data_IF_656187388392
#
_entry.id   IF_656187388392
#
_cell.length_a   1.000
_cell.length_b   1.000
_cell.length_c   1.000
_cell.angle_alpha   90.00
_cell.angle_beta   90.00
_cell.angle_gamma   90.00
#
_symmetry.space_group_name_H-M   'P 1'
#
loop_
_entity.id
_entity.type
_entity.pdbx_description
1 polymer ?
#
# COMPACT_ATOMS: atom_id res chain seq x y z
N UNK A 1 -22.48 53.94 -3.55
CA UNK A 1 -24.14 53.94 -4.69
C UNK A 1 -23.94 52.37 -5.38
N UNK A 2 -24.94 52.09 -5.11
CA UNK A 2 -25.71 50.62 -5.35
C UNK A 2 -25.46 50.42 -6.93
N UNK A 3 -25.17 49.56 -7.20
CA UNK A 3 -26.00 48.31 -7.88
C UNK A 3 -25.57 46.91 -8.04
N UNK A 4 -26.38 46.04 -7.70
CA UNK A 4 -26.44 44.72 -7.75
C UNK A 4 -26.81 44.36 -9.32
N UNK A 5 -26.68 43.24 -10.38
CA UNK A 5 -27.76 42.67 -10.80
C UNK A 5 -27.61 41.47 -10.48
N UNK A 6 -28.67 40.41 -10.53
CA UNK A 6 -28.71 39.43 -10.44
C UNK A 6 -29.64 38.61 -11.62
N UNK A 7 -29.06 37.94 -12.80
CA UNK A 7 -30.31 36.89 -13.47
C UNK A 7 -29.08 36.66 -13.83
N UNK A 8 -28.73 34.96 -14.81
CA UNK A 8 -30.22 33.98 -14.33
C UNK A 8 -29.99 32.45 -14.52
N UNK A 9 -29.93 31.60 -14.80
CA UNK A 9 -30.00 30.36 -15.25
C UNK A 9 -29.77 29.93 -16.55
N UNK A 10 -28.93 28.91 -17.23
CA UNK A 10 -29.00 28.23 -18.57
C UNK A 10 -28.07 27.55 -18.98
N UNK A 11 -28.08 26.38 -18.72
CA UNK A 11 -27.30 25.47 -19.97
C UNK A 11 -26.91 25.63 -20.81
N UNK A 12 -25.65 25.40 -21.49
CA UNK A 12 -25.48 24.46 -22.72
C UNK A 12 -23.93 24.83 -23.06
N UNK A 13 -23.53 23.09 -23.78
CA UNK A 13 -22.34 22.72 -24.25
C UNK A 13 -21.36 23.84 -25.28
N UNK A 14 -20.43 23.11 -25.02
CA UNK A 14 -18.92 23.49 -25.99
C UNK A 14 -18.61 24.66 -27.07
N UNK A 15 -17.60 25.41 -26.36
CA UNK A 15 -16.36 25.61 -27.68
C UNK A 15 -15.06 26.18 -26.97
N UNK A 16 -14.69 25.39 -27.23
CA UNK A 16 -12.70 25.65 -26.97
C UNK A 16 -12.57 26.60 -28.10
N UNK A 17 -12.31 27.58 -27.73
CA UNK A 17 -11.80 28.64 -28.61
C UNK A 17 -10.15 29.03 -28.01
N UNK A 18 -9.12 28.41 -28.45
CA UNK A 18 -7.75 28.13 -27.93
C UNK A 18 -7.15 29.34 -29.29
N UNK A 19 -6.11 29.78 -28.89
CA UNK A 19 -5.51 30.80 -29.86
C UNK A 19 -6.22 32.47 -30.20
N UNK A 20 -5.66 33.16 -29.38
CA UNK A 20 -6.14 34.42 -29.80
C UNK A 20 -4.64 35.77 -28.91
N UNK A 21 -3.60 35.00 -28.59
CA UNK A 21 -2.93 36.14 -27.78
C UNK A 21 -1.60 35.38 -27.69
N UNK A 22 -0.60 35.12 -28.45
CA UNK A 22 0.41 35.33 -28.91
C UNK A 22 0.92 35.90 -30.07
N UNK A 23 2.62 36.84 -29.85
CA UNK A 23 2.87 37.14 -30.58
C UNK A 23 3.17 37.41 -32.03
N UNK A 24 3.17 36.25 -33.03
CA UNK A 24 3.88 35.90 -33.90
C UNK A 24 3.06 35.34 -34.86
N UNK A 25 1.65 35.50 -35.54
CA UNK A 25 0.83 35.72 -36.09
C UNK A 25 0.58 36.76 -37.41
N UNK A 26 1.54 36.48 -38.45
CA UNK A 26 1.20 37.59 -39.57
C UNK A 26 -0.31 36.96 -40.25
N UNK A 27 -0.91 38.56 -40.88
CA UNK A 27 -1.90 37.78 -41.78
C UNK A 27 -1.58 37.65 -43.16
N UNK A 28 -1.74 37.16 -43.54
CA UNK A 28 -1.94 37.19 -45.34
C UNK A 28 -2.95 36.11 -46.19
N UNK A 29 -3.58 36.48 -46.10
CA UNK A 29 -4.90 35.53 -46.83
C UNK A 29 -5.51 34.01 -46.37
N UNK A 30 -6.30 33.92 -45.88
CA UNK A 30 -7.05 32.55 -45.76
C UNK A 30 -6.82 31.23 -45.81
N UNK A 31 -5.31 30.99 -45.52
CA UNK A 31 -4.37 30.41 -44.86
C UNK A 31 -3.49 30.95 -43.86
N UNK A 32 -3.71 30.56 -42.34
CA UNK A 32 -2.59 30.64 -41.31
C UNK A 32 -1.66 29.63 -41.31
N UNK A 33 -0.56 29.99 -41.78
CA UNK A 33 0.61 29.05 -42.06
C UNK A 33 1.13 29.52 -40.75
N UNK A 34 1.46 28.40 -39.45
CA UNK A 34 2.05 28.71 -38.34
C UNK A 34 2.49 27.99 -38.70
N UNK A 35 4.32 28.62 -38.82
CA UNK A 35 5.16 27.97 -38.91
C UNK A 35 5.95 27.78 -37.58
N UNK A 36 6.05 26.34 -36.67
CA UNK A 36 6.24 26.10 -35.35
C UNK A 36 7.92 26.08 -35.87
N UNK A 37 8.52 26.94 -34.84
CA UNK A 37 9.78 26.11 -33.64
C UNK A 37 9.64 27.14 -32.57
N UNK A 38 9.62 26.57 -31.54
CA UNK A 38 9.62 27.07 -29.92
C UNK A 38 9.66 25.81 -28.91
N UNK A 39 10.76 24.59 -28.82
CA UNK A 39 11.45 24.16 -27.83
C UNK A 39 11.99 25.36 -27.35
N UNK A 40 11.75 25.43 -26.05
CA UNK A 40 12.25 26.62 -25.22
C UNK A 40 13.23 26.00 -24.70
N UNK A 41 14.71 26.07 -24.50
CA UNK A 41 15.98 26.08 -23.78
C UNK A 41 15.78 25.81 -22.37
N UNK A 42 16.06 24.31 -22.10
CA UNK A 42 15.74 23.91 -20.99
C UNK A 42 16.42 24.57 -20.02
N UNK A 43 17.71 25.14 -20.32
CA UNK A 43 18.62 25.60 -19.67
C UNK A 43 18.17 27.33 -18.79
N UNK A 44 16.97 27.75 -19.68
CA UNK A 44 16.49 28.92 -19.16
C UNK A 44 15.12 28.56 -18.77
N UNK A 45 14.59 27.19 -18.51
CA UNK A 45 13.07 27.30 -18.11
C UNK A 45 13.15 26.86 -17.13
N UNK A 46 12.40 27.27 -15.81
CA UNK A 46 12.67 27.48 -14.16
C UNK A 46 11.26 26.15 -14.04
N UNK A 47 11.04 25.14 -13.90
CA UNK A 47 9.84 24.22 -13.38
C UNK A 47 9.54 24.37 -11.93
N UNK A 48 8.30 25.51 -11.93
CA UNK A 48 8.36 25.95 -10.51
C UNK A 48 6.62 25.64 -10.34
N UNK A 49 6.42 24.41 -9.45
CA UNK A 49 6.87 23.95 -8.39
C UNK A 49 7.27 22.63 -8.91
N UNK A 50 9.17 22.84 -8.20
CA UNK A 50 9.95 21.60 -8.68
C UNK A 50 9.19 20.60 -8.02
N UNK A 51 8.20 19.31 -9.85
CA UNK A 51 7.53 18.26 -9.32
C UNK A 51 8.58 16.53 -9.39
N UNK A 52 8.55 16.72 -8.11
CA UNK A 52 9.54 15.13 -7.83
C UNK A 52 8.20 14.31 -8.08
N UNK A 53 9.06 12.87 -7.87
CA UNK A 53 7.96 11.62 -8.45
C UNK A 53 7.13 11.58 -7.54
N UNK A 54 7.46 11.64 -5.88
CA UNK A 54 6.56 11.54 -4.84
C UNK A 54 5.18 12.64 -5.21
N UNK A 55 5.20 13.77 -5.92
CA UNK A 55 3.82 14.59 -5.77
C UNK A 55 3.42 14.11 -6.52
N UNK A 56 3.63 12.94 -7.43
CA UNK A 56 1.91 13.09 -8.49
C UNK A 56 1.05 11.82 -7.43
N UNK A 57 0.00 12.37 -8.21
CA UNK A 57 -1.47 11.63 -7.26
C UNK A 57 -1.29 10.34 -7.22
N UNK A 58 -2.26 9.52 -6.85
CA UNK A 58 -2.32 7.74 -7.01
C UNK A 58 -3.23 7.39 -8.14
N UNK A 59 -2.13 6.42 -8.80
CA UNK A 59 -2.73 6.26 -10.10
C UNK A 59 -2.24 6.91 -11.38
N UNK A 60 -1.23 7.91 -11.24
CA UNK A 60 -0.01 8.77 -11.80
C UNK A 60 1.50 8.72 -12.10
N UNK A 61 1.97 8.94 -13.13
CA UNK A 61 3.11 8.21 -13.05
C UNK A 61 4.09 9.49 -13.53
N UNK A 62 5.16 9.98 -12.84
CA UNK A 62 5.77 11.02 -12.91
C UNK A 62 7.15 10.73 -14.44
N UNK A 63 6.70 11.84 -15.26
CA UNK A 63 8.04 11.92 -16.55
C UNK A 63 8.26 12.67 -16.62
N UNK A 64 9.51 13.23 -16.66
CA UNK A 64 10.05 13.64 -17.34
C UNK A 64 10.37 14.57 -18.40
N UNK A 65 10.56 16.05 -18.47
CA UNK A 65 10.58 16.41 -19.49
C UNK A 65 9.04 16.28 -20.89
N UNK A 66 8.38 16.31 -20.27
CA UNK A 66 6.81 16.01 -20.52
C UNK A 66 5.77 17.25 -21.05
N UNK A 67 6.11 18.40 -20.30
CA UNK A 67 5.17 19.30 -20.23
C UNK A 67 6.28 20.93 -20.98
N UNK A 68 5.45 21.87 -21.25
CA UNK A 68 6.53 23.15 -21.42
C UNK A 68 7.70 22.98 -22.57
N UNK A 69 7.13 22.16 -24.00
CA UNK A 69 8.11 21.81 -25.31
C UNK A 69 9.51 21.14 -24.68
N UNK A 70 9.15 19.92 -23.87
CA UNK A 70 9.81 18.69 -23.21
C UNK A 70 10.83 19.51 -22.01
N UNK A 71 10.79 20.01 -21.51
CA UNK A 71 11.56 20.98 -20.34
C UNK A 71 11.26 20.77 -18.82
N UNK A 72 10.01 20.32 -18.70
CA UNK A 72 9.70 20.35 -17.26
C UNK A 72 8.39 18.39 -17.21
N UNK A 73 8.58 18.64 -15.91
CA UNK A 73 7.90 16.96 -15.53
C UNK A 73 6.58 17.17 -15.46
N UNK A 74 6.06 15.76 -15.49
CA UNK A 74 4.25 15.83 -15.43
C UNK A 74 4.19 14.45 -14.71
N UNK A 75 2.79 14.68 -14.43
CA UNK A 75 2.33 13.19 -13.38
C UNK A 75 1.19 12.63 -14.73
N UNK A 76 1.54 11.42 -14.94
CA UNK A 76 1.05 10.94 -16.49
C UNK A 76 -0.29 9.95 -15.75
N UNK A 77 -1.35 9.70 -16.41
CA UNK A 77 -2.44 8.93 -16.53
C UNK A 77 -2.58 7.75 -17.59
N UNK A 78 -2.02 6.81 -17.33
CA UNK A 78 -1.79 5.77 -18.35
C UNK A 78 -3.36 5.07 -18.43
N UNK A 79 -3.69 4.36 -20.00
CA UNK A 79 -4.96 3.59 -20.20
C UNK A 79 -4.82 2.41 -18.75
N UNK A 80 -6.21 1.99 -18.34
CA UNK A 80 -5.79 0.99 -17.22
C UNK A 80 -6.38 -0.59 -17.91
N UNK A 81 -5.60 -1.52 -17.49
CA UNK A 81 -6.45 -2.98 -17.86
C UNK A 81 -7.78 -2.94 -18.57
N UNK A 82 -8.04 -3.10 -19.31
CA UNK A 82 -9.60 -3.20 -19.89
C UNK A 82 -9.97 -1.93 -20.41
N UNK A 83 -9.33 -0.89 -20.52
CA UNK A 83 -9.40 0.11 -21.17
C UNK A 83 -9.63 0.55 -22.44
N UNK A 84 -10.32 0.85 -23.63
CA UNK A 84 -9.96 1.25 -25.24
C UNK A 84 -9.14 1.62 -25.52
N UNK A 85 -7.97 1.32 -26.21
CA UNK A 85 -7.12 1.84 -26.73
C UNK A 85 -6.71 1.56 -27.98
N UNK A 86 -5.98 2.39 -28.87
CA UNK A 86 -6.07 2.17 -30.57
C UNK A 86 -4.91 1.81 -30.79
N UNK A 87 -4.78 0.59 -31.34
CA UNK A 87 -4.14 0.45 -32.63
C UNK A 87 -4.17 0.81 -33.83
N UNK A 88 -2.69 1.41 -34.43
CA UNK A 88 -2.94 1.87 -35.81
C UNK A 88 -2.04 0.62 -36.48
N UNK A 89 -2.18 -0.22 -37.39
CA UNK A 89 -1.83 -1.06 -37.52
C UNK A 89 -0.77 -0.58 -38.90
N UNK A 90 -0.90 0.54 -39.31
CA UNK A 90 -0.10 1.20 -40.78
C UNK A 90 0.57 2.03 -40.12
N UNK A 91 1.48 1.61 -38.43
CA UNK A 91 2.55 2.77 -38.48
C UNK A 91 3.55 2.47 -37.61
N UNK A 92 4.67 1.88 -38.33
CA UNK A 92 5.91 1.89 -37.82
C UNK A 92 6.02 3.20 -37.32
N UNK A 93 6.23 3.20 -35.93
CA UNK A 93 6.62 4.77 -34.89
C UNK A 93 6.50 6.03 -35.12
N UNK A 94 5.66 6.19 -36.59
CA UNK A 94 5.58 7.59 -37.31
C UNK A 94 4.00 8.08 -37.55
N UNK A 95 3.12 7.79 -36.99
CA UNK A 95 1.92 8.46 -37.40
C UNK A 95 0.45 8.58 -36.59
N UNK A 96 1.47 8.65 -35.18
CA UNK A 96 0.66 9.74 -34.12
C UNK A 96 1.74 11.02 -34.60
N UNK A 97 2.98 10.80 -35.45
CA UNK A 97 3.45 11.91 -34.98
C UNK A 97 3.64 12.53 -36.62
N UNK A 98 2.44 12.51 -37.05
CA UNK A 98 1.68 13.54 -38.15
C UNK A 98 1.81 14.89 -38.03
N UNK A 99 2.00 15.07 -36.57
CA UNK A 99 1.94 16.64 -36.27
C UNK A 99 2.84 16.75 -35.13
N UNK A 100 3.47 15.99 -34.50
CA UNK A 100 4.78 16.20 -33.73
C UNK A 100 6.16 15.06 -34.35
N UNK A 101 6.83 16.62 -35.31
CA UNK A 101 7.88 16.21 -35.66
C UNK A 101 8.87 15.85 -34.17
N UNK A 102 9.25 15.00 -33.96
CA UNK A 102 10.49 14.40 -32.94
C UNK A 102 11.31 15.80 -33.30
N UNK A 103 11.66 16.70 -32.42
CA UNK A 103 12.57 17.66 -32.62
C UNK A 103 13.98 17.34 -32.58
N UNK A 104 14.49 17.07 -33.60
CA UNK A 104 15.95 16.91 -34.00
C UNK A 104 16.73 18.26 -33.62
N UNK A 105 17.08 18.57 -32.19
CA UNK A 105 17.21 19.65 -31.93
C UNK A 105 19.38 19.58 -32.54
N UNK A 106 19.08 20.51 -33.23
CA UNK A 106 20.43 20.51 -33.99
C UNK A 106 21.47 21.33 -33.11
N UNK A 107 22.27 22.01 -32.56
CA UNK A 107 23.13 21.89 -31.81
C UNK A 107 23.94 23.09 -31.86
N UNK A 108 23.22 24.32 -32.84
CA UNK A 108 23.82 25.36 -33.26
C UNK A 108 22.38 26.13 -34.02
N UNK A 109 21.86 26.73 -33.15
CA UNK A 109 21.63 28.55 -33.41
C UNK A 109 20.54 28.84 -32.23
N UNK A 110 21.35 29.67 -31.34
CA UNK A 110 21.51 30.62 -30.59
C UNK A 110 20.62 31.87 -31.33
N UNK A 111 19.59 32.07 -30.53
CA UNK A 111 18.93 33.66 -30.80
C UNK A 111 18.14 33.95 -29.28
N UNK A 112 18.83 34.81 -28.39
CA UNK A 112 18.68 35.53 -27.32
C UNK A 112 16.94 36.02 -27.59
N UNK A 113 16.08 35.15 -26.34
CA UNK A 113 15.07 36.15 -26.35
C UNK A 113 15.18 36.41 -24.68
N UNK A 114 15.06 37.58 -24.84
CA UNK A 114 15.01 38.38 -23.27
C UNK A 114 14.89 37.65 -21.95
N UNK A 115 15.24 37.74 -20.55
CA UNK A 115 14.64 36.85 -19.48
C UNK A 115 12.97 37.17 -19.52
N UNK A 116 12.93 36.30 -20.31
CA UNK A 116 10.81 35.82 -19.64
C UNK A 116 11.21 34.64 -19.18
N UNK A 117 11.14 34.44 -17.32
CA UNK A 117 10.70 33.68 -16.77
C UNK A 117 9.32 33.19 -17.17
N UNK A 118 9.57 32.12 -18.17
CA UNK A 118 7.95 31.24 -18.48
C UNK A 118 7.58 30.49 -17.07
N UNK A 119 7.13 30.86 -15.86
CA UNK A 119 6.60 30.71 -14.80
C UNK A 119 5.05 29.57 -15.12
N UNK A 120 5.04 28.70 -14.68
CA UNK A 120 4.08 27.83 -14.80
C UNK A 120 3.39 28.36 -13.42
N UNK A 121 2.14 29.50 -13.47
CA UNK A 121 1.43 29.72 -12.63
C UNK A 121 0.08 28.94 -12.11
N UNK A 122 0.37 27.50 -12.46
CA UNK A 122 -1.21 26.59 -11.89
C UNK A 122 -0.59 26.09 -10.43
N UNK A 123 -1.67 25.93 -9.73
CA UNK A 123 -1.25 25.41 -8.51
C UNK A 123 -1.36 24.53 -8.46
N UNK A 124 -1.86 23.62 -9.33
CA UNK A 124 -2.42 22.12 -9.85
C UNK A 124 -0.94 20.87 -10.77
N UNK A 125 -0.87 20.15 -9.49
CA UNK A 125 -0.26 19.04 -10.77
C UNK A 125 -0.34 19.30 -12.07
N UNK A 126 0.83 19.22 -12.95
CA UNK A 126 0.66 18.81 -14.19
C UNK A 126 0.03 17.40 -13.91
N UNK A 127 -1.45 17.25 -14.95
CA UNK A 127 -1.89 15.81 -14.94
C UNK A 127 -2.36 16.07 -17.09
N UNK A 128 -0.97 14.64 -17.71
CA UNK A 128 -1.27 14.28 -18.73
C UNK A 128 -1.97 12.85 -19.01
N UNK A 129 -3.29 13.00 -19.42
CA UNK A 129 -3.43 11.49 -19.86
C UNK A 129 -3.11 10.76 -21.06
N UNK A 130 -2.46 10.08 -21.59
CA UNK A 130 -1.88 9.25 -22.25
C UNK A 130 -2.93 8.17 -22.84
N UNK A 131 -3.52 8.60 -24.24
CA UNK A 131 -3.96 7.01 -25.00
C UNK A 131 -2.99 5.61 -25.31
N UNK A 132 -2.35 5.40 -24.06
CA UNK A 132 -0.96 4.38 -24.55
C UNK A 132 -1.25 3.32 -23.18
N UNK A 133 -0.97 2.63 -23.56
CA UNK A 133 -0.75 1.35 -22.18
C UNK A 133 0.20 1.36 -22.02
N UNK A 134 0.26 1.35 -20.56
CA UNK A 134 1.63 1.13 -19.86
C UNK A 134 2.75 0.43 -19.85
N UNK A 135 4.05 0.44 -19.55
CA UNK A 135 5.17 -0.66 -19.94
C UNK A 135 4.20 -2.21 -18.75
N UNK A 136 4.39 -3.17 -19.59
CA UNK A 136 3.94 -4.61 -19.49
C UNK A 136 2.96 -4.52 -20.08
N UNK A 137 1.92 -3.60 -20.77
CA UNK A 137 0.26 -3.70 -21.37
C UNK A 137 1.01 -3.57 -22.37
N UNK A 138 0.27 -4.28 -23.51
CA UNK A 138 -0.19 -3.89 -25.09
C UNK A 138 -1.32 -4.12 -25.62
N UNK A 139 -2.03 -2.93 -26.41
CA UNK A 139 -3.59 -2.96 -26.77
C UNK A 139 -3.46 -3.84 -27.51
N UNK A 140 -4.05 -5.12 -27.12
CA UNK A 140 -4.62 -6.40 -27.71
C UNK A 140 -5.93 -5.70 -27.87
N UNK A 141 -6.49 -6.27 -29.27
CA UNK A 141 -7.97 -5.83 -29.78
C UNK A 141 -8.62 -4.45 -29.50
N UNK A 142 -7.96 -3.17 -29.63
CA UNK A 142 -7.93 -2.50 -29.07
C UNK A 142 -8.54 -2.05 -27.94
N UNK A 143 -8.05 -3.05 -26.44
CA UNK A 143 -7.99 -3.21 -25.24
C UNK A 143 -6.98 -3.06 -24.46
N UNK A 144 -6.23 -2.44 -23.51
CA UNK A 144 -4.89 -2.45 -23.02
C UNK A 144 -4.90 -4.16 -22.16
N UNK A 145 -4.39 -4.70 -22.72
CA UNK A 145 -4.33 -6.40 -22.04
C UNK A 145 -2.50 -6.40 -21.72
N UNK A 146 -2.06 -7.49 -20.92
CA UNK A 146 -0.77 -7.59 -20.75
C UNK A 146 0.05 -8.36 -21.60
N UNK A 147 0.97 -8.00 -21.71
CA UNK A 147 2.18 -8.70 -22.68
C UNK A 147 2.49 -9.56 -22.19
N UNK A 148 2.16 -10.75 -23.16
CA UNK A 148 2.73 -12.38 -22.63
C UNK A 148 2.04 -13.14 -21.12
N UNK A 149 0.98 -13.07 -20.86
CA UNK A 149 0.44 -13.56 -20.08
C UNK A 149 0.53 -15.34 -19.13
N UNK A 150 2.07 -15.94 -19.80
CA UNK A 150 2.74 -16.91 -19.85
C UNK A 150 3.80 -17.09 -18.93
N UNK A 151 4.78 -15.99 -18.56
CA UNK A 151 5.93 -16.33 -18.41
C UNK A 151 6.89 -15.54 -17.40
N UNK A 152 6.08 -14.73 -16.40
CA UNK A 152 6.25 -14.41 -15.14
C UNK A 152 5.45 -13.59 -14.55
N UNK A 153 4.01 -14.15 -13.79
CA UNK A 153 2.89 -13.22 -13.41
C UNK A 153 3.21 -13.83 -11.85
N UNK A 154 4.40 -13.24 -11.28
CA UNK A 154 3.80 -13.10 -9.87
C UNK A 154 3.91 -11.77 -8.79
N UNK A 155 3.49 -12.09 -7.93
CA UNK A 155 2.78 -11.12 -6.85
C UNK A 155 1.39 -11.08 -6.66
N UNK A 156 0.65 -9.83 -6.81
CA UNK A 156 -1.09 -9.57 -7.19
C UNK A 156 -1.51 -9.83 -8.46
N UNK A 157 -0.66 -9.60 -9.06
CA UNK A 157 -1.52 -9.55 -10.52
C UNK A 157 -1.86 -11.15 -10.71
N UNK A 158 -0.77 -12.27 -9.78
CA UNK A 158 -0.80 -13.65 -9.90
C UNK A 158 -2.43 -13.80 -9.49
N UNK A 159 -2.65 -13.44 -7.87
CA UNK A 159 -3.66 -13.36 -7.04
C UNK A 159 -4.62 -12.68 -8.05
N UNK A 160 -4.93 -11.46 -8.93
CA UNK A 160 -5.91 -11.08 -9.18
C UNK A 160 -6.78 -12.32 -10.18
N UNK A 161 -5.83 -12.87 -11.20
CA UNK A 161 -5.88 -14.12 -12.25
C UNK A 161 -6.53 -15.04 -11.44
N UNK A 162 -6.09 -15.30 -10.25
CA UNK A 162 -6.69 -16.32 -9.25
C UNK A 162 -8.08 -15.94 -8.73
N UNK A 163 -8.39 -14.39 -8.19
CA UNK A 163 -9.33 -14.29 -8.11
C UNK A 163 -10.79 -14.61 -9.79
N UNK A 164 -10.12 -13.56 -10.29
CA UNK A 164 -10.56 -13.62 -11.98
C UNK A 164 -11.86 -15.16 -12.54
N UNK A 165 -10.53 -15.88 -12.06
CA UNK A 165 -10.57 -17.11 -12.34
C UNK A 165 -11.84 -17.66 -11.51
N UNK A 166 -11.70 -18.02 -10.75
CA UNK A 166 -12.61 -17.87 -9.45
C UNK A 166 -14.06 -17.60 -9.60
N UNK A 167 -13.79 -16.30 -9.94
CA UNK A 167 -15.02 -15.44 -9.62
C UNK A 167 -16.29 -15.87 -11.34
N UNK A 168 -15.73 -16.23 -12.26
CA UNK A 168 -15.90 -16.78 -13.55
C UNK A 168 -16.23 -18.30 -13.18
N UNK A 169 -15.89 -19.08 -12.53
CA UNK A 169 -16.17 -20.24 -12.26
C UNK A 169 -17.19 -20.54 -11.30
N UNK A 170 -17.62 -19.26 -10.71
CA UNK A 170 -18.89 -19.51 -9.65
C UNK A 170 -20.42 -20.09 -10.58
N UNK A 171 -19.90 -20.12 -11.79
CA UNK A 171 -21.20 -20.79 -12.39
C UNK A 171 -21.89 -21.58 -12.65
N UNK A 172 -21.16 -22.55 -11.66
CA UNK A 172 -21.18 -23.76 -11.29
C UNK A 172 -20.84 -24.61 -10.30
N UNK A 173 -21.44 -24.28 -9.19
CA UNK A 173 -21.41 -24.85 -7.98
C UNK A 173 -20.01 -24.90 -6.77
N UNK A 174 -18.86 -24.96 -7.70
CA UNK A 174 -17.47 -24.90 -6.45
C UNK A 174 -17.48 -23.50 -5.87
N UNK A 175 -18.06 -23.36 -4.62
CA UNK A 175 -17.65 -22.43 -4.05
C UNK A 175 -16.96 -22.97 -2.69
N UNK A 176 -16.33 -24.21 -2.48
CA UNK A 176 -15.59 -24.91 -1.32
C UNK A 176 -14.44 -24.10 -0.68
N UNK A 177 -13.72 -23.00 -1.86
CA UNK A 177 -13.02 -21.91 -1.25
C UNK A 177 -13.34 -20.56 -1.70
N UNK A 178 -13.03 -19.65 -1.02
CA UNK A 178 -13.93 -18.07 -1.17
C UNK A 178 -11.99 -17.36 -1.41
N UNK A 179 -12.33 -17.11 -2.31
CA UNK A 179 -10.90 -15.85 -2.96
C UNK A 179 -11.07 -14.38 -2.43
N UNK A 180 -10.50 -13.84 -2.17
CA UNK A 180 -10.48 -12.02 -1.79
C UNK A 180 -10.08 -11.87 -3.49
N UNK A 181 -10.59 -10.20 -3.48
CA UNK A 181 -10.15 -9.65 -4.28
C UNK A 181 -8.96 -8.58 -4.26
N UNK A 182 -7.62 -9.00 -4.46
CA UNK A 182 -6.33 -7.72 -4.62
C UNK A 182 -6.28 -6.71 -5.07
N UNK A 183 -5.86 -5.95 -4.26
CA UNK A 183 -5.55 -4.12 -4.57
C UNK A 183 -4.27 -4.23 -5.39
N UNK A 184 -3.81 -4.44 -6.71
CA UNK A 184 -2.44 -4.58 -6.98
C UNK A 184 -2.11 -2.60 -7.77
N UNK A 185 -0.76 -2.33 -7.43
CA UNK A 185 -0.30 -1.66 -7.72
C UNK A 185 -0.38 -1.51 -9.75
N UNK A 186 0.14 -0.45 -10.48
CA UNK A 186 0.42 -1.01 -11.81
C UNK A 186 1.23 -2.11 -12.15
N UNK A 187 2.45 -1.85 -11.44
CA UNK A 187 3.43 -3.00 -12.06
C UNK A 187 3.24 -4.30 -11.13
N UNK A 188 2.08 -4.52 -11.27
CA UNK A 188 1.41 -5.95 -10.73
C UNK A 188 1.97 -6.69 -8.97
N UNK A 189 2.81 -5.37 -7.99
CA UNK A 189 2.38 -5.56 -6.74
C UNK A 189 1.78 -5.48 -5.85
N UNK A 190 1.72 -5.89 -4.54
CA UNK A 190 0.44 -6.00 -3.99
C UNK A 190 -0.12 -4.04 -3.57
N UNK A 191 -1.01 -3.16 -3.56
CA UNK A 191 -0.76 -1.80 -2.66
C UNK A 191 -0.58 -1.95 -1.00
N UNK A 192 -0.34 -0.44 -0.98
CA UNK A 192 0.10 -0.25 0.28
C UNK A 192 -1.27 -0.71 0.96
N UNK A 193 -2.93 -0.47 0.23
CA UNK A 193 -3.81 -0.73 1.36
C UNK A 193 -4.45 -2.14 0.90
N UNK A 194 -4.78 -2.84 1.75
CA UNK A 194 -5.35 -4.23 1.11
C UNK A 194 -6.94 -4.62 1.79
N UNK A 195 -7.66 -5.10 1.62
CA UNK A 195 -9.21 -5.43 2.06
C UNK A 195 -9.54 -6.42 1.34
N UNK A 196 -9.51 -7.45 2.37
CA UNK A 196 -10.02 -8.96 2.01
C UNK A 196 -11.30 -9.14 1.96
N UNK A 197 -11.98 -9.00 0.59
CA UNK A 197 -13.29 -8.69 0.18
C UNK A 197 -13.67 -9.39 -1.21
N UNK A 198 -14.65 -9.91 -1.06
CA UNK A 198 -15.18 -10.90 -2.28
C UNK A 198 -16.84 -10.49 -2.56
N UNK A 199 -17.46 -11.06 -3.32
CA UNK A 199 -18.83 -10.99 -3.91
C UNK A 199 -20.07 -11.41 -2.34
N UNK A 200 -19.50 -12.47 -1.71
CA UNK A 200 -20.03 -12.70 -0.40
C UNK A 200 -19.48 -12.43 0.84
N UNK A 201 -18.78 -11.64 1.08
CA UNK A 201 -18.13 -10.87 2.37
C UNK A 201 -17.53 -9.33 1.78
N UNK A 202 -18.75 -8.27 2.15
CA UNK A 202 -18.15 -7.35 2.00
C UNK A 202 -16.84 -6.89 2.69
N UNK A 203 -16.09 -5.73 2.47
CA UNK A 203 -14.46 -5.21 2.85
C UNK A 203 -15.45 -5.05 4.65
N UNK A 204 -14.58 -5.83 5.60
CA UNK A 204 -14.95 -5.50 6.93
C UNK A 204 -13.43 -4.50 7.40
N UNK A 205 -12.30 -4.97 6.82
CA UNK A 205 -11.07 -3.88 7.65
C UNK A 205 -10.17 -3.63 6.18
N UNK A 206 -9.84 -2.58 6.45
CA UNK A 206 -8.11 -2.36 5.75
C UNK A 206 -7.20 -2.61 6.23
N UNK A 207 -5.75 -2.74 5.71
CA UNK A 207 -4.48 -3.20 6.13
C UNK A 207 -3.35 -3.29 5.35
N UNK A 208 -2.52 -2.57 5.88
CA UNK A 208 -1.25 -2.33 5.53
C UNK A 208 0.02 -4.02 4.84
N UNK A 209 -0.20 -3.82 3.07
CA UNK A 209 0.81 -4.79 2.73
C UNK A 209 1.69 -4.08 2.39
N UNK A 210 2.98 -5.23 2.05
CA UNK A 210 4.10 -5.26 1.57
C UNK A 210 4.19 -5.07 0.33
N UNK A 211 5.09 -5.03 -0.36
CA UNK A 211 4.79 -5.14 -1.83
C UNK A 211 4.73 -7.19 -2.52
N UNK A 212 5.18 -7.73 -1.95
CA UNK A 212 5.04 -9.01 -1.85
C UNK A 212 3.59 -9.35 -1.43
N UNK A 213 2.76 -8.99 -0.77
CA UNK A 213 1.50 -9.26 -0.40
C UNK A 213 1.82 -9.39 0.89
N UNK A 214 2.33 -9.41 1.85
CA UNK A 214 2.93 -9.74 3.19
C UNK A 214 2.30 -8.62 4.09
N UNK A 215 1.25 -9.40 4.79
CA UNK A 215 0.67 -7.82 5.73
C UNK A 215 1.72 -7.18 7.04
N UNK A 216 1.43 -6.11 6.99
CA UNK A 216 2.81 -5.01 7.94
C UNK A 216 1.69 -4.48 8.71
N UNK A 217 2.64 -3.60 9.80
CA UNK A 217 1.80 -3.14 10.78
C UNK A 217 1.11 -1.64 10.11
N UNK A 218 -0.50 -1.66 10.20
CA UNK A 218 -1.35 -0.68 10.40
C UNK A 218 -2.75 -1.32 9.96
N UNK A 219 -3.88 -1.05 10.17
CA UNK A 219 -5.07 -1.33 10.11
C UNK A 219 -6.48 -0.63 10.57
N UNK A 220 -7.34 -0.70 9.92
CA UNK A 220 -8.55 0.36 10.17
C UNK A 220 -9.62 -0.56 9.63
N UNK A 221 -10.55 -0.29 10.96
CA UNK A 221 -12.60 -0.65 10.44
C UNK A 221 -12.44 0.45 9.16
N UNK A 222 -14.12 -0.37 9.13
CA UNK A 222 -14.54 0.54 8.10
C UNK A 222 -15.64 1.90 8.90
N UNK A 223 -16.28 1.42 9.82
CA UNK A 223 -16.79 2.57 10.90
C UNK A 223 -15.19 3.39 11.14
N UNK A 224 -14.11 3.57 11.66
CA UNK A 224 -13.10 4.14 11.94
C UNK A 224 -12.58 4.96 11.04
N UNK A 225 -13.44 5.47 9.98
CA UNK A 225 -12.85 6.58 8.64
C UNK A 225 -11.87 5.92 7.84
N UNK A 226 -12.13 5.04 7.24
CA UNK A 226 -11.47 4.15 6.64
C UNK A 226 -10.66 4.62 5.58
N UNK A 227 -11.03 6.36 5.38
CA UNK A 227 -10.46 7.05 4.22
C UNK A 227 -8.92 7.57 4.25
N UNK A 228 -8.88 7.38 5.64
CA UNK A 228 -7.21 7.76 6.58
C UNK A 228 -6.02 6.25 6.29
N UNK A 229 -6.47 5.03 6.03
CA UNK A 229 -5.32 4.66 6.15
C UNK A 229 -4.99 4.78 4.27
N UNK A 230 -3.50 5.06 4.46
CA UNK A 230 -2.71 4.66 3.47
C UNK A 230 -1.10 4.09 3.83
N UNK A 231 -1.20 3.53 4.95
CA UNK A 231 0.17 2.88 5.13
C UNK A 231 1.77 3.25 4.74
N UNK A 232 1.95 4.50 4.31
CA UNK A 232 3.44 4.86 3.69
C UNK A 232 3.96 4.93 4.48
N UNK A 233 3.95 5.10 6.01
CA UNK A 233 4.90 4.49 7.15
C UNK A 233 5.75 3.31 7.31
N UNK A 234 4.40 2.72 7.17
CA UNK A 234 4.44 1.17 7.30
C UNK A 234 5.16 0.62 5.62
N UNK A 235 4.98 1.30 4.96
CA UNK A 235 6.19 0.49 3.56
C UNK A 235 7.11 1.06 3.41
N UNK A 236 7.22 2.64 4.20
CA UNK A 236 8.49 3.03 3.71
C UNK A 236 9.72 2.14 4.80
N UNK A 237 8.93 2.09 6.06
CA UNK A 237 9.88 1.29 7.13
C UNK A 237 10.21 0.30 6.59
N UNK A 238 9.16 -0.79 5.74
CA UNK A 238 9.37 -2.35 5.36
C UNK A 238 10.42 -2.02 4.80
N UNK A 239 10.90 -0.74 3.50
CA UNK A 239 11.59 -1.03 2.69
C UNK A 239 13.09 -0.75 3.31
N UNK A 240 12.95 -0.18 4.23
CA UNK A 240 14.28 0.33 4.80
C UNK A 240 15.04 -0.97 5.85
N UNK A 241 13.77 -1.56 6.57
CA UNK A 241 14.24 -2.97 6.85
C UNK A 241 14.93 -4.22 5.92
N UNK A 242 14.43 -3.87 4.90
CA UNK A 242 15.07 -4.84 3.54
C UNK A 242 16.32 -4.43 3.22
N UNK A 243 16.82 -3.20 3.26
CA UNK A 243 17.79 -2.42 3.35
C UNK A 243 18.64 -2.67 4.21
N UNK A 244 18.45 -3.10 5.50
CA UNK A 244 19.61 -3.91 6.83
C UNK A 244 19.93 -5.09 5.88
N UNK A 245 18.69 -6.00 5.61
CA UNK A 245 19.26 -7.75 5.53
C UNK A 245 19.57 -7.99 4.00
N UNK A 246 19.54 -6.79 3.12
CA UNK A 246 20.05 -7.00 1.79
C UNK A 246 21.71 -6.97 2.09
N UNK A 247 22.37 -5.36 2.16
CA UNK A 247 23.56 -4.84 2.11
C UNK A 247 24.07 -4.42 3.79
N UNK A 248 23.29 -4.66 4.58
CA UNK A 248 23.58 -4.37 5.92
C UNK A 248 24.11 -2.80 6.06
N UNK A 249 23.38 -2.24 5.14
CA UNK A 249 23.83 -0.41 5.37
C UNK A 249 23.68 0.33 6.71
N UNK A 250 22.55 -0.73 7.59
CA UNK A 250 22.26 0.11 8.96
C UNK A 250 21.88 -0.77 9.72
N UNK A 251 22.02 -0.23 11.13
CA UNK A 251 21.63 -1.38 12.07
C UNK A 251 20.60 -1.59 12.57
N UNK A 252 19.43 -0.59 12.70
CA UNK A 252 17.97 -0.49 13.12
C UNK A 252 17.45 0.51 12.36
N UNK A 253 15.78 0.43 12.42
CA UNK A 253 15.17 1.11 11.85
C UNK A 253 14.01 2.06 12.95
N UNK A 254 14.13 3.10 12.93
CA UNK A 254 13.00 3.93 14.04
C UNK A 254 12.03 4.52 13.63
N UNK A 255 11.70 4.70 12.64
CA UNK A 255 10.35 5.55 12.01
C UNK A 255 9.06 5.16 12.94
N UNK A 256 8.42 6.20 13.54
CA UNK A 256 7.23 5.78 14.17
C UNK A 256 6.04 5.33 13.01
N UNK A 257 4.83 4.62 12.91
CA UNK A 257 3.88 4.96 12.38
C UNK A 257 2.64 5.00 12.99
N UNK A 258 1.52 5.53 12.60
CA UNK A 258 0.28 5.42 13.38
C UNK A 258 -0.28 4.17 12.86
N UNK A 259 -1.49 3.73 13.49
CA UNK A 259 -2.27 2.69 13.67
C UNK A 259 -2.93 2.72 11.91
N UNK A 260 -3.03 3.92 11.38
CA UNK A 260 -3.49 3.69 9.85
C UNK A 260 -2.02 3.47 8.96
N UNK A 261 -1.26 3.47 9.53
CA UNK A 261 0.35 3.26 8.97
C UNK A 261 0.64 4.56 8.32
N UNK A 262 0.39 5.17 8.31
CA UNK A 262 1.00 6.85 8.00
C UNK A 262 1.99 6.94 9.06
N UNK A 263 2.60 8.24 8.62
CA UNK A 263 3.90 9.01 9.79
C UNK A 263 3.01 9.31 10.76
N UNK A 264 4.10 9.23 12.32
CA UNK A 264 3.54 10.24 13.27
C UNK A 264 4.79 11.58 12.84
N UNK A 265 3.99 13.26 13.54
CA UNK A 265 4.38 14.12 12.48
C UNK A 265 6.12 14.42 12.78
N UNK A 266 6.53 14.29 14.09
CA UNK A 266 8.13 13.75 14.14
C UNK A 266 8.28 12.12 13.59
N UNK A 267 9.71 12.26 13.13
CA UNK A 267 10.30 11.33 12.93
C UNK A 267 11.59 11.17 12.92
N UNK A 268 12.34 10.32 13.53
CA UNK A 268 13.75 9.95 13.50
C UNK A 268 14.04 8.81 13.55
N UNK A 269 15.09 8.77 13.00
CA UNK A 269 15.92 7.90 12.26
C UNK A 269 17.61 8.03 11.99
N UNK A 270 18.20 7.27 12.42
CA UNK A 270 19.68 7.44 12.09
C UNK A 270 20.41 8.59 13.32
N UNK A 271 19.94 8.36 14.39
CA UNK A 271 20.44 9.61 15.59
C UNK A 271 19.56 11.37 15.29
N UNK A 272 18.65 11.37 13.89
CA UNK A 272 18.47 12.20 13.59
C UNK A 272 16.63 12.63 13.09
N UNK A 273 15.98 13.42 13.60
CA UNK A 273 14.64 13.97 13.59
C UNK A 273 14.60 14.81 12.51
N UNK A 274 13.09 14.76 12.17
CA UNK A 274 12.63 16.00 11.46
C UNK A 274 10.90 15.74 11.64
N UNK A 275 10.41 17.00 11.06
CA UNK A 275 8.84 16.95 10.79
C UNK A 275 8.86 16.36 9.14
N UNK A 276 7.75 15.25 9.37
CA UNK A 276 6.77 15.20 8.33
C UNK A 276 5.65 15.64 8.21
N UNK A 277 5.15 15.58 6.55
CA UNK A 277 3.51 15.37 6.90
C UNK A 277 3.27 13.81 6.93
N UNK A 278 1.88 13.60 8.21
CA UNK A 278 2.18 12.54 7.84
C UNK A 278 1.37 11.69 6.65
N UNK A 279 0.31 12.03 6.08
CA UNK A 279 -0.34 11.59 5.04
C UNK A 279 0.36 11.67 3.74
N UNK A 280 1.48 12.61 3.17
CA UNK A 280 2.51 13.01 2.08
C UNK A 280 3.64 11.77 2.66
N UNK A 281 4.22 12.36 3.53
CA UNK A 281 5.59 11.59 4.05
C UNK A 281 6.67 12.96 3.46
N UNK A 282 6.02 14.05 2.92
CA UNK A 282 7.15 14.76 2.70
C UNK A 282 7.46 15.50 4.03
N UNK A 283 9.25 16.00 3.92
CA UNK A 283 9.62 16.22 4.89
C UNK A 283 9.38 17.87 4.95
N UNK A 284 8.68 18.02 6.21
CA UNK A 284 8.35 19.93 6.41
C UNK A 284 9.52 20.63 7.02
N UNK A 285 10.47 19.95 7.69
CA UNK A 285 11.83 20.43 8.41
C UNK A 285 13.13 19.80 8.02
N UNK A 286 14.21 20.64 8.04
CA UNK A 286 15.84 20.72 8.02
C UNK A 286 15.53 19.33 8.90
N UNK A 287 16.48 17.89 8.82
CA UNK A 287 16.66 17.13 10.06
C UNK A 287 17.70 17.59 10.74
N UNK A 288 17.18 17.49 11.87
CA UNK A 288 18.22 17.93 13.13
C UNK A 288 18.73 16.75 14.00
N UNK A 289 19.75 16.90 14.22
CA UNK A 289 20.53 15.49 15.85
C UNK A 289 19.06 15.60 16.62
N UNK A 290 18.80 14.17 17.35
CA UNK A 290 17.70 13.93 18.20
C UNK A 290 17.96 14.77 19.29
N UNK A 291 19.40 15.23 19.78
CA UNK A 291 19.41 16.01 21.09
C UNK A 291 19.01 17.33 20.96
N UNK A 292 18.42 17.60 19.79
CA UNK A 292 17.84 18.54 19.15
C UNK A 292 15.99 18.54 18.37
N UNK A 293 15.61 17.70 18.69
CA UNK A 293 14.27 17.18 18.56
C UNK A 293 13.21 17.99 18.28
N UNK A 294 13.58 18.48 20.25
CA UNK A 294 12.34 19.55 20.60
C UNK A 294 12.41 21.35 20.23
N UNK A 295 13.61 21.62 19.46
CA UNK A 295 13.45 22.66 18.10
C UNK A 295 12.73 22.71 17.56
N UNK A 296 12.16 21.00 16.91
CA UNK A 296 11.13 21.00 15.86
C UNK A 296 9.83 22.03 15.81
N UNK A 297 9.29 22.37 14.75
CA UNK A 297 7.89 22.95 15.17
C UNK A 297 6.64 21.52 15.46
N UNK A 298 7.04 20.65 14.79
CA UNK A 298 6.14 19.20 15.38
C UNK A 298 6.39 18.38 16.74
N UNK A 299 7.50 19.27 16.66
CA UNK A 299 7.62 18.34 18.58
C UNK A 299 6.78 18.73 19.40
N UNK A 300 5.88 17.69 20.14
CA UNK A 300 4.51 17.85 21.05
C UNK A 300 5.37 16.88 22.63
N UNK A 301 5.78 17.50 23.37
CA UNK A 301 6.66 17.20 24.47
C UNK A 301 5.47 16.18 25.62
N UNK A 302 3.97 16.14 25.20
CA UNK A 302 2.68 15.38 25.50
C UNK A 302 2.99 14.50 24.98
N UNK A 303 3.27 13.88 23.57
CA UNK A 303 2.79 12.96 22.88
C UNK A 303 4.27 12.36 22.64
N UNK A 304 5.43 12.98 22.81
CA UNK A 304 6.82 12.18 22.74
C UNK A 304 7.87 11.89 24.34
N UNK A 305 7.47 13.02 24.94
CA UNK A 305 7.93 13.03 26.33
C UNK A 305 9.43 13.27 26.23
N UNK A 306 10.52 13.33 26.93
CA UNK A 306 12.02 14.00 27.18
C UNK A 306 12.54 12.84 25.83
N UNK A 307 11.85 12.05 25.41
CA UNK A 307 13.01 10.76 24.51
C UNK A 307 11.84 10.49 23.39
N UNK A 308 12.71 10.27 22.19
CA UNK A 308 11.75 9.75 20.66
C UNK A 308 11.24 7.96 21.19
N UNK A 309 12.66 7.17 21.24
CA UNK A 309 12.73 5.98 21.65
C UNK A 309 11.49 5.65 22.60
N UNK A 310 10.59 4.66 22.35
CA UNK A 310 9.66 4.41 23.14
C UNK A 310 10.16 3.40 23.74
N UNK A 311 9.80 2.66 25.19
CA UNK A 311 10.07 1.49 26.02
C UNK A 311 10.86 0.39 25.56
N UNK A 312 9.82 -0.14 24.52
CA UNK A 312 10.34 -1.57 23.70
C UNK A 312 11.11 -1.09 23.15
N UNK A 313 11.44 -0.20 22.27
CA UNK A 313 12.61 0.20 21.31
C UNK A 313 13.69 0.55 22.21
N UNK A 314 13.42 1.16 23.06
CA UNK A 314 15.08 1.75 24.29
C UNK A 314 15.10 0.11 24.69
N UNK A 315 14.39 -0.73 25.12
CA UNK A 315 15.00 -2.14 25.61
C UNK A 315 15.84 -2.71 24.34
N UNK A 316 15.00 -2.66 22.94
CA UNK A 316 15.26 -3.57 21.92
C UNK A 316 16.78 -3.04 21.19
N UNK A 317 17.02 -2.00 21.16
CA UNK A 317 18.19 -1.08 20.58
C UNK A 317 19.35 -0.94 21.92
N UNK A 318 18.87 -0.87 22.49
CA UNK A 318 20.05 -0.78 24.06
C UNK A 318 20.41 -2.10 24.29
N UNK A 319 19.82 -2.98 23.98
CA UNK A 319 20.60 -4.88 23.87
C UNK A 319 21.15 -4.60 22.52
N UNK A 320 20.60 -4.53 21.40
CA UNK A 320 21.10 -4.39 20.28
C UNK A 320 22.89 -3.93 20.27
N UNK A 321 22.81 -2.98 20.90
CA UNK A 321 24.02 -1.88 21.18
C UNK A 321 24.83 -2.48 22.04
N UNK A 322 24.45 -3.20 23.09
CA UNK A 322 25.39 -3.73 24.09
C UNK A 322 25.63 -5.18 23.35
N UNK A 323 25.17 -5.90 22.85
CA UNK A 323 25.51 -6.93 22.16
C UNK A 323 26.55 -6.67 21.18
N UNK A 324 26.30 -5.60 20.52
CA UNK A 324 27.22 -4.85 19.61
C UNK A 324 28.86 -4.81 20.32
N UNK A 325 28.58 -3.94 20.96
CA UNK A 325 29.91 -3.52 22.15
C UNK A 325 30.42 -4.76 22.55
N UNK A 326 29.34 -5.66 23.29
CA UNK A 326 30.50 -7.28 24.19
C UNK A 326 30.98 -7.85 22.66
N UNK A 327 30.43 -8.28 21.73
CA UNK A 327 30.85 -9.16 20.35
C UNK A 327 32.26 -8.27 19.98
N UNK A 328 32.01 -6.54 19.68
CA UNK A 328 33.61 -5.97 19.52
C UNK A 328 35.07 -6.29 20.92
N UNK A 329 34.27 -6.75 21.74
CA UNK A 329 35.15 -7.17 22.89
C UNK A 329 35.55 -8.83 23.21
N UNK A 330 35.00 -9.48 22.17
CA UNK A 330 35.01 -10.71 22.46
C UNK A 330 33.95 -11.52 23.08
N UNK A 331 33.24 -10.71 23.43
CA UNK A 331 32.58 -11.77 24.54
C UNK A 331 31.01 -11.61 23.24
N UNK A 332 31.27 -13.25 23.86
CA UNK A 332 29.33 -13.97 23.10
C UNK A 332 28.27 -13.45 24.46
N UNK A 333 27.60 -12.55 24.27
CA UNK A 333 26.17 -12.73 25.08
C UNK A 333 25.33 -14.07 24.82
N UNK A 334 24.75 -14.61 25.49
CA UNK A 334 23.25 -15.42 25.24
C UNK A 334 22.67 -14.94 25.52
N UNK A 335 21.79 -14.08 24.24
CA UNK A 335 20.62 -13.08 24.37
C UNK A 335 19.35 -14.15 25.52
N UNK A 336 18.76 -13.97 26.45
CA UNK A 336 17.90 -14.52 27.28
C UNK A 336 16.63 -14.25 26.45
N UNK A 337 16.18 -13.45 26.20
CA UNK A 337 15.20 -12.07 26.09
C UNK A 337 15.17 -11.17 24.15
N UNK A 338 14.36 -11.80 23.09
CA UNK A 338 13.85 -11.39 22.17
C UNK A 338 12.61 -10.32 22.58
N UNK A 339 12.97 -9.28 22.54
CA UNK A 339 11.92 -8.19 22.53
C UNK A 339 11.59 -7.39 20.96
N UNK A 340 10.51 -8.24 21.11
CA UNK A 340 9.89 -7.39 19.28
C UNK A 340 9.25 -5.96 19.71
N UNK A 341 9.43 -4.62 18.86
CA UNK A 341 8.59 -4.01 18.91
C UNK A 341 7.53 -4.00 17.68
N UNK A 342 6.25 -3.34 17.74
CA UNK A 342 5.79 -2.75 16.88
C UNK A 342 6.08 -1.33 16.28
N UNK A 343 5.65 -1.14 15.30
CA UNK A 343 6.46 -0.08 14.42
C UNK A 343 5.93 1.55 14.82
N UNK A 344 4.99 1.42 15.73
CA UNK A 344 4.64 2.52 16.52
C UNK A 344 5.32 2.43 17.85
N UNK A 345 6.33 1.57 18.05
CA UNK A 345 7.42 1.38 18.72
C UNK A 345 6.57 1.02 20.18
N UNK A 346 5.52 0.63 19.73
CA UNK A 346 5.34 -0.06 21.24
C UNK A 346 5.71 -1.81 21.22
N UNK A 347 4.91 -2.90 22.10
CA UNK A 347 5.32 -3.98 22.88
C UNK A 347 4.95 -4.61 21.19
N UNK A 348 5.74 -5.51 20.81
CA UNK A 348 5.31 -6.44 19.41
C UNK A 348 3.84 -7.47 20.35
N UNK A 349 2.83 -8.08 19.56
CA UNK A 349 2.18 -9.53 20.13
C UNK A 349 2.01 -10.61 20.72
N UNK A 350 3.72 -10.89 20.24
CA UNK A 350 4.07 -12.31 20.84
C UNK A 350 5.31 -11.53 22.37
N UNK A 351 5.09 -12.42 23.33
CA UNK A 351 6.29 -11.75 24.14
C UNK A 351 6.81 -13.70 24.39
N UNK A 352 8.09 -14.05 24.91
CA UNK A 352 8.47 -15.30 24.82
C UNK A 352 9.63 -15.03 26.03
N UNK A 353 9.76 -15.48 26.97
CA UNK A 353 10.73 -15.57 27.87
C UNK A 353 11.28 -16.76 28.60
N UNK A 354 12.53 -17.04 27.80
CA UNK A 354 13.26 -17.72 28.02
C UNK A 354 13.43 -18.81 29.29
N UNK A 355 13.11 -17.96 30.72
CA UNK A 355 13.57 -18.35 31.96
C UNK A 355 12.10 -19.31 32.50
N UNK A 356 11.55 -19.17 31.79
CA UNK A 356 10.23 -19.55 32.08
C UNK A 356 9.53 -20.29 30.82
N UNK A 357 10.15 -20.65 29.85
CA UNK A 357 10.28 -21.34 28.93
C UNK A 357 8.53 -21.13 28.03
N UNK A 358 8.02 -19.54 28.18
CA UNK A 358 6.97 -19.76 28.17
C UNK A 358 6.74 -18.57 26.65
N UNK A 359 5.59 -18.76 25.87
CA UNK A 359 6.09 -17.69 25.04
C UNK A 359 4.07 -17.47 25.56
N UNK A 360 3.68 -15.55 25.08
CA UNK A 360 2.27 -15.44 25.83
C UNK A 360 2.22 -14.22 25.30
N UNK A 361 0.68 -14.07 24.26
CA UNK A 361 0.33 -12.87 23.98
C UNK A 361 0.35 -11.52 24.98
N UNK A 362 0.80 -10.34 24.18
CA UNK A 362 0.86 -9.43 25.42
C UNK A 362 0.44 -8.24 24.49
N UNK A 363 -0.12 -7.10 25.18
CA UNK A 363 -0.92 -5.67 24.31
C UNK A 363 0.69 -4.99 24.48
N UNK A 364 0.25 -3.58 23.64
CA UNK A 364 1.17 -2.36 23.45
C UNK A 364 2.18 -1.48 24.54
N UNK A 365 2.04 -2.82 25.88
CA UNK A 365 2.62 -2.23 27.17
C UNK A 365 3.29 -3.17 27.90
N UNK A 366 3.01 -4.51 27.32
CA UNK A 366 3.74 -5.85 27.62
C UNK A 366 3.26 -6.68 28.62
N UNK A 367 2.22 -5.74 28.88
CA UNK A 367 1.24 -6.62 29.58
C UNK A 367 0.82 -8.17 29.14
N UNK A 368 0.31 -8.95 29.51
CA UNK A 368 -0.13 -10.19 29.20
C UNK A 368 -1.76 -10.36 29.15
N UNK A 369 -2.19 -10.64 27.69
CA UNK A 369 -3.50 -10.67 27.20
C UNK A 369 -4.09 -12.51 27.44
N UNK A 370 -5.37 -12.29 28.15
CA UNK A 370 -5.75 -13.38 29.06
C UNK A 370 -4.74 -14.64 29.25
N UNK A 371 -5.42 -15.76 29.03
CA UNK A 371 -4.98 -17.04 28.96
C UNK A 371 -4.33 -17.65 27.60
N UNK A 372 -3.78 -16.34 26.82
CA UNK A 372 -3.03 -17.07 25.87
C UNK A 372 -1.48 -17.24 26.08
N UNK A 373 -1.30 -18.53 25.89
CA UNK A 373 0.09 -18.75 26.15
C UNK A 373 0.53 -20.02 25.78
N UNK A 374 1.91 -20.58 25.09
CA UNK A 374 1.99 -21.86 24.52
C UNK A 374 3.45 -22.12 25.22
N UNK A 375 4.10 -22.88 25.35
CA UNK A 375 5.77 -23.52 25.36
C UNK A 375 6.90 -23.01 24.17
N UNK A 376 7.92 -22.52 24.69
CA UNK A 376 8.69 -22.14 23.87
C UNK A 376 9.17 -22.82 22.12
N UNK A 377 9.03 -24.44 22.40
CA UNK A 377 8.68 -25.33 21.85
C UNK A 377 7.76 -25.05 20.53
N UNK A 378 6.62 -24.59 20.79
CA UNK A 378 5.53 -23.92 19.82
C UNK A 378 5.55 -22.64 19.46
N UNK A 379 6.62 -22.12 19.72
CA UNK A 379 6.42 -20.34 19.71
C UNK A 379 6.40 -20.02 18.07
N UNK A 380 6.71 -20.95 17.13
CA UNK A 380 6.32 -20.20 16.06
C UNK A 380 5.04 -20.06 15.49
N UNK A 381 4.25 -21.29 16.37
CA UNK A 381 2.70 -21.45 15.89
C UNK A 381 2.31 -20.33 16.32
N UNK A 382 3.03 -19.54 17.06
CA UNK A 382 2.34 -18.49 18.06
C UNK A 382 2.37 -17.60 17.48
N UNK A 383 1.05 -16.80 16.58
CA UNK A 383 1.05 -15.25 16.20
C UNK A 383 0.56 -13.91 17.26
N UNK A 384 -0.32 -14.59 18.03
CA UNK A 384 -1.25 -13.86 18.70
C UNK A 384 -2.54 -12.26 17.80
N UNK A 385 -2.43 -12.91 16.69
CA UNK A 385 -3.08 -11.96 16.27
C UNK A 385 -4.90 -11.65 16.74
N UNK A 386 -5.45 -12.63 16.72
CA UNK A 386 -6.75 -12.44 16.95
C UNK A 386 -6.85 -12.01 18.63
N UNK A 387 -6.07 -12.48 19.79
CA UNK A 387 -5.86 -11.64 21.14
C UNK A 387 -5.73 -10.22 20.87
N UNK A 388 -4.83 -10.03 19.89
CA UNK A 388 -5.28 -8.41 19.88
C UNK A 388 -6.11 -7.60 19.29
N UNK A 389 -6.60 -8.25 18.11
CA UNK A 389 -7.70 -7.63 17.50
C UNK A 389 -8.92 -7.61 18.15
N UNK A 390 -8.65 -8.70 19.08
CA UNK A 390 -10.36 -9.17 20.33
C UNK A 390 -10.25 -7.45 21.41
N UNK A 391 -8.84 -7.50 21.76
CA UNK A 391 -8.37 -6.07 22.50
C UNK A 391 -8.98 -5.47 22.49
N UNK A 392 -8.68 -5.20 20.13
CA UNK A 392 -8.67 -3.56 20.28
C UNK A 392 -10.27 -3.45 19.42
N UNK A 393 -10.75 -4.32 19.95
CA UNK A 393 -12.56 -4.29 19.89
C UNK A 393 -12.49 -4.41 18.09
N UNK A 394 -11.78 -4.97 17.36
CA UNK A 394 -11.40 -5.00 16.02
C UNK A 394 -12.49 -6.71 15.16
N UNK A 395 -12.53 -7.61 15.92
CA UNK A 395 -12.89 -8.79 15.46
C UNK A 395 -14.11 -9.29 16.93
N UNK A 396 -15.06 -9.89 16.56
CA UNK A 396 -15.74 -11.13 17.55
C UNK A 396 -15.36 -12.38 17.13
N UNK A 397 -14.48 -13.03 16.38
CA UNK A 397 -14.43 -14.37 16.08
C UNK A 397 -13.45 -15.00 17.29
N UNK A 398 -13.49 -16.20 17.27
CA UNK A 398 -13.16 -16.92 18.38
C UNK A 398 -11.52 -16.68 18.43
N UNK A 399 -10.68 -16.65 19.40
CA UNK A 399 -9.25 -17.23 19.32
C UNK A 399 -9.30 -18.24 20.02
N UNK A 400 -7.85 -19.42 19.25
CA UNK A 400 -7.71 -20.39 19.64
C UNK A 400 -7.08 -20.86 20.92
N UNK A 401 -7.09 -21.90 21.15
CA UNK A 401 -6.29 -22.48 22.68
C UNK A 401 -5.40 -23.50 22.65
N UNK A 402 -4.18 -23.38 23.61
CA UNK A 402 -3.24 -24.63 23.89
C UNK A 402 -2.06 -24.39 22.68
N UNK A 403 -1.74 -24.85 21.76
CA UNK A 403 -1.40 -24.57 20.99
C UNK A 403 -1.06 -23.19 19.61
N UNK A 404 -2.19 -23.46 19.39
CA UNK A 404 -3.19 -21.89 19.19
C UNK A 404 -3.36 -20.99 19.60
N UNK A 405 -3.00 -20.62 21.01
CA UNK A 405 -3.41 -19.90 21.95
C UNK A 405 -3.22 -18.12 21.19
N UNK A 406 -4.66 -17.61 21.38
CA UNK A 406 -4.18 -16.70 20.38
C UNK A 406 -4.37 -15.64 19.50
N UNK A 407 -3.77 -16.91 18.45
CA UNK A 407 -4.33 -16.83 17.05
C UNK A 407 -5.91 -16.82 16.67
N UNK A 408 -6.41 -16.55 15.78
CA UNK A 408 -7.25 -17.10 14.80
C UNK A 408 -7.92 -18.48 14.68
N UNK A 409 -9.00 -18.45 15.74
CA UNK A 409 -9.31 -20.18 15.47
C UNK A 409 -9.78 -20.60 14.28
N UNK A 410 -9.11 -21.71 13.39
CA UNK A 410 -9.23 -21.62 12.25
C UNK A 410 -10.64 -22.13 11.95
N UNK A 411 -11.49 -23.08 12.64
CA UNK A 411 -12.72 -23.22 12.22
C UNK A 411 -13.84 -22.23 13.48
N UNK A 412 -14.17 -21.78 13.14
CA UNK A 412 -15.28 -20.84 13.35
C UNK A 412 -16.45 -21.77 13.52
N UNK A 413 -17.43 -21.13 14.68
CA UNK A 413 -19.19 -21.70 14.65
C UNK A 413 -19.70 -20.49 15.03
N UNK A 414 -20.98 -20.36 14.37
CA UNK A 414 -21.91 -19.06 14.21
C UNK A 414 -23.41 -19.84 14.63
N UNK A 415 -23.49 -20.13 15.50
CA UNK A 415 -25.45 -20.89 15.95
C UNK A 415 -25.35 -22.31 15.23
N UNK A 416 -26.30 -22.38 14.23
CA UNK A 416 -26.18 -23.64 13.62
C UNK A 416 -24.79 -23.57 12.55
N UNK A 417 -24.35 -23.11 12.23
CA UNK A 417 -23.14 -23.08 10.49
C UNK A 417 -21.78 -23.12 11.56
N UNK A 418 -21.01 -23.53 10.62
CA UNK A 418 -19.60 -23.52 10.87
C UNK A 418 -18.43 -23.34 9.56
N UNK A 419 -17.76 -22.49 9.95
CA UNK A 419 -16.46 -22.18 8.61
C UNK A 419 -15.49 -22.01 8.89
N UNK A 420 -14.24 -22.07 7.85
CA UNK A 420 -13.05 -21.80 8.02
C UNK A 420 -12.37 -20.08 7.89
N UNK A 421 -11.57 -19.70 8.58
CA UNK A 421 -11.16 -18.82 8.76
C UNK A 421 -9.33 -18.65 8.62
N UNK A 422 -8.75 -17.76 7.85
CA UNK A 422 -7.13 -17.85 7.72
C UNK A 422 -6.31 -17.24 8.96
N UNK A 423 -5.13 -16.93 8.82
CA UNK A 423 -4.59 -16.36 9.76
C UNK A 423 -4.64 -15.49 10.15
N UNK A 424 -5.27 -14.18 9.45
CA UNK A 424 -6.01 -12.89 9.72
C UNK A 424 -6.96 -12.68 10.20
N UNK A 425 -8.27 -13.88 9.94
CA UNK A 425 -9.03 -13.89 10.14
C UNK A 425 -10.30 -13.52 9.48
N UNK A 426 -9.72 -13.74 7.49
CA UNK A 426 -10.22 -14.00 6.66
C UNK A 426 -11.23 -15.58 6.47
N UNK A 427 -12.42 -15.21 6.80
CA UNK A 427 -13.54 -16.53 6.15
C UNK A 427 -13.17 -17.05 4.56
N UNK A 428 -12.41 -18.13 4.77
CA UNK A 428 -12.11 -18.66 2.68
C UNK A 428 -12.99 -19.79 2.66
N UNK A 429 -13.94 -20.22 3.55
CA UNK A 429 -15.13 -20.67 3.29
C UNK A 429 -16.17 -20.62 3.04
N UNK A 430 -17.58 -21.15 2.70
CA UNK A 430 -18.51 -20.86 2.75
C UNK A 430 -19.48 -21.63 4.13
N UNK A 431 -20.36 -20.63 4.49
CA UNK A 431 -21.52 -21.57 5.92
C UNK A 431 -21.93 -22.41 5.55
N UNK A 432 -21.36 -23.94 6.22
CA UNK A 432 -21.70 -24.90 6.69
C UNK A 432 -22.74 -25.59 7.52
N UNK A 433 -23.77 -26.01 7.35
CA UNK A 433 -24.78 -26.48 8.14
C UNK A 433 -24.80 -27.45 9.22
N UNK A 434 -24.13 -27.32 10.64
CA UNK A 434 -24.30 -28.37 11.21
C UNK A 434 -25.05 -28.96 11.47
N UNK A 435 -25.06 -30.65 10.93
CA UNK A 435 -26.22 -31.88 11.38
C UNK A 435 -26.10 -32.01 12.92
N UNK A 436 -27.01 -32.37 13.12
CA UNK A 436 -27.47 -33.19 14.65
C UNK A 436 -26.56 -34.29 14.82
N UNK A 437 -25.77 -34.20 15.64
CA UNK A 437 -24.80 -35.16 16.30
C UNK A 437 -23.58 -35.41 15.33
N UNK A 438 -23.44 -34.95 14.24
CA UNK A 438 -22.42 -35.21 13.78
C UNK A 438 -21.64 -33.74 13.14
N UNK A 439 -20.27 -34.32 12.26
CA UNK A 439 -19.47 -33.00 12.01
C UNK A 439 -19.30 -33.06 10.32
N UNK A 440 -19.28 -31.53 10.04
CA UNK A 440 -19.53 -31.01 8.77
C UNK A 440 -17.98 -31.70 7.88
N UNK A 441 -17.61 -32.22 7.12
CA UNK A 441 -16.97 -32.32 5.92
C UNK A 441 -16.86 -30.73 5.54
N UNK A 442 -15.37 -30.19 5.81
CA UNK A 442 -15.49 -29.02 5.07
C UNK A 442 -14.49 -28.98 4.23
N UNK A 443 -14.22 -28.59 3.31
CA UNK A 443 -13.03 -28.93 2.21
C UNK A 443 -12.25 -28.32 2.26
N UNK A 444 -10.69 -27.74 1.81
CA UNK A 444 -9.70 -26.90 2.04
C UNK A 444 -9.80 -26.48 3.72
N UNK A 445 -10.27 -27.32 4.49
CA UNK A 445 -9.96 -26.38 6.23
C UNK A 445 -9.30 -27.57 6.43
N UNK A 446 -8.58 -27.43 6.88
CA UNK A 446 -7.26 -28.23 7.97
C UNK A 446 -7.29 -28.70 8.74
N UNK A 447 -8.20 -27.96 9.89
CA UNK A 447 -8.32 -28.58 10.85
C UNK A 447 -9.59 -29.61 11.28
N UNK A 448 -10.34 -29.15 10.21
CA UNK A 448 -11.98 -30.43 10.05
C UNK A 448 -11.24 -31.30 9.35
N UNK A 449 -10.57 -31.62 8.24
CA UNK A 449 -9.70 -32.67 7.82
C UNK A 449 -9.17 -33.51 8.33
N UNK A 450 -8.55 -33.01 9.36
CA UNK A 450 -7.95 -33.54 10.67
C UNK A 450 -8.91 -34.40 11.38
N UNK A 451 -9.52 -34.20 12.10
CA UNK A 451 -11.10 -34.41 12.73
C UNK A 451 -11.61 -35.48 12.10
N UNK A 452 -12.13 -35.23 10.66
CA UNK A 452 -12.58 -36.18 10.18
C UNK A 452 -11.71 -37.36 9.37
N UNK A 453 -10.90 -37.29 9.63
CA UNK A 453 -9.73 -38.56 9.02
C UNK A 453 -8.90 -39.24 10.68
N UNK A 454 -9.09 -39.16 11.72
CA UNK A 454 -8.74 -39.26 13.64
C UNK A 454 -9.44 -40.85 13.38
N UNK A 455 -8.37 -41.36 14.32
CA UNK A 455 -9.12 -42.77 14.18
C UNK A 455 -10.09 -43.01 15.29
N UNK A 456 -10.66 -42.01 16.20
CA UNK A 456 -11.73 -41.70 17.10
C UNK A 456 -13.65 -41.74 16.54
N UNK A 457 -13.63 -43.13 15.29
CA UNK A 457 -15.10 -42.90 15.13
C UNK A 457 -15.99 -41.38 14.56
N UNK A 458 -14.85 -40.71 14.37
CA UNK A 458 -15.94 -39.46 14.06
C UNK A 458 -16.21 -39.45 12.71
N UNK A 459 -17.73 -39.75 12.14
CA UNK A 459 -18.12 -39.56 10.77
C UNK A 459 -18.48 -38.09 10.35
N UNK A 460 -17.87 -37.61 9.87
CA UNK A 460 -18.08 -36.46 9.38
C UNK A 460 -19.22 -36.41 7.71
N UNK A 461 -20.44 -35.75 7.91
CA UNK A 461 -21.22 -36.45 6.52
C UNK A 461 -21.19 -35.21 5.54
N UNK A 462 -21.23 -35.36 4.57
CA UNK A 462 -21.53 -34.50 3.61
C UNK A 462 -22.46 -33.51 4.15
N UNK A 463 -22.03 -31.69 4.02
CA UNK A 463 -22.92 -30.89 4.51
C UNK A 463 -23.18 -29.98 3.11
N UNK A 464 -24.73 -29.90 3.67
CA UNK A 464 -25.25 -28.53 2.73
C UNK A 464 -24.13 -27.36 3.39
N UNK A 465 -23.53 -26.96 2.06
CA UNK A 465 -23.12 -25.62 1.64
C UNK A 465 -23.93 -24.11 1.22
N UNK A 466 -23.87 -22.93 1.63
CA UNK A 466 -24.75 -21.78 0.82
C UNK A 466 -23.76 -21.11 0.60
N UNK A 467 -23.33 -20.76 -0.75
CA UNK A 467 -22.36 -19.38 -1.10
C UNK A 467 -23.23 -18.30 -0.58
N UNK A 468 -24.53 -18.48 -0.76
CA UNK A 468 -25.30 -17.19 -0.49
C UNK A 468 -24.90 -16.39 0.91
N UNK A 469 -25.07 -15.42 1.00
CA UNK A 469 -24.62 -14.80 2.29
C UNK A 469 -25.92 -14.95 2.91
N UNK A 470 -25.87 -15.29 4.63
CA UNK A 470 -26.85 -15.33 4.96
C UNK A 470 -27.95 -14.03 5.23
#
# INVERSE_FOLDING_TARGET
MKFLIFVGVSSFLLELGLCANWPSCTESGANVHCTLPICPNCKIVDCIPELEPKDCPRGTFFEENLVLGSCCPACVEYLKKGDKCFYSPTTTNVSLYENTVPLQCHPNKERVVELSIIRYKNKDIPLVKRNQCPDQHECLDGICQIEDAAAAVEGCLKATLEYDSWLNGLNGEECSELKWEPSCTFYGAYDNVQSKTNVFQPVNSKFCSAPDGTRIFGQATIEAEADEINCRCSRKRWELEKEILSIGARDDVTLHCERNGDFEPLQCDLERCWCINPVTGVALSRALPEKMAMALPCYDKELFGDQYLRRCETRSLGKAKSRKKLRDHGFYWLESMGVTCDWDGSFGKVYCDKSSGQCKCVDKNNQQIGNYFTTMLNKDDLNCQCARDELEGLTQLNCGSGSSAGNYLELQSLLTTEYCVDESGFRFTPYYLKTSGKFCQIPNCPSRVKQCQGDEGNVCDECLSSCSGI
#
